data_IF_877795172215
#
_entry.id   IF_877795172215
#
_cell.length_a   1.000
_cell.length_b   1.000
_cell.length_c   1.000
_cell.angle_alpha   90.00
_cell.angle_beta   90.00
_cell.angle_gamma   90.00
#
_symmetry.space_group_name_H-M   'P 1'
#
loop_
_entity.id
_entity.type
_entity.pdbx_description
1 polymer ?
#
# COMPACT_ATOMS: atom_id res chain seq x y z
N UNK A 1 13.53 1.32 16.76
CA UNK A 1 14.01 1.86 15.35
C UNK A 1 12.79 1.17 14.24
N UNK A 2 13.00 1.31 13.34
CA UNK A 2 12.43 0.50 12.07
C UNK A 2 11.82 -0.49 11.99
N UNK A 3 12.76 -1.72 12.51
CA UNK A 3 13.16 -3.06 12.43
C UNK A 3 11.77 -3.32 13.88
N UNK A 4 11.98 -2.75 14.75
CA UNK A 4 11.58 -2.97 16.20
C UNK A 4 10.02 -2.78 15.79
N UNK A 5 9.63 -1.52 15.16
CA UNK A 5 7.83 -1.20 14.55
C UNK A 5 7.77 -2.40 13.40
N UNK A 6 8.10 -2.50 12.53
CA UNK A 6 8.17 -3.35 11.67
C UNK A 6 7.74 -4.80 12.63
N UNK A 7 8.47 -5.06 13.18
CA UNK A 7 7.84 -6.68 14.48
C UNK A 7 6.55 -6.02 15.07
N UNK A 8 6.65 -5.47 15.62
CA UNK A 8 5.48 -4.40 16.68
C UNK A 8 3.59 -4.90 15.55
N UNK A 9 4.16 -4.36 14.62
CA UNK A 9 3.06 -4.57 13.58
C UNK A 9 2.48 -5.66 13.24
N UNK A 10 3.71 -6.94 12.54
CA UNK A 10 3.43 -7.74 12.57
C UNK A 10 3.02 -9.03 13.63
N UNK A 11 3.42 -8.51 15.10
CA UNK A 11 2.77 -9.14 16.30
C UNK A 11 1.15 -8.78 16.40
N UNK A 12 0.89 -7.47 16.32
CA UNK A 12 -0.02 -6.88 16.28
C UNK A 12 -1.39 -7.75 15.71
N UNK A 13 -0.86 -8.11 14.54
CA UNK A 13 -1.44 -8.56 13.41
C UNK A 13 -1.67 -10.20 13.70
N UNK A 14 -0.52 -11.09 13.80
CA UNK A 14 -0.49 -12.46 13.60
C UNK A 14 -0.75 -12.83 15.20
N UNK A 15 -0.63 -12.10 16.33
CA UNK A 15 -1.24 -12.80 17.61
C UNK A 15 -2.23 -12.57 17.94
N UNK A 16 -3.48 -12.06 17.06
CA UNK A 16 -4.97 -11.78 17.34
C UNK A 16 -5.49 -13.46 17.43
N UNK A 17 -5.04 -14.17 16.95
CA UNK A 17 -5.59 -15.65 16.68
C UNK A 17 -4.53 -16.95 17.37
N UNK A 18 -5.32 -17.90 17.71
CA UNK A 18 -4.36 -18.90 18.51
C UNK A 18 -4.63 -19.83 16.90
N UNK A 19 -3.12 -20.12 16.99
CA UNK A 19 -2.45 -20.87 16.68
C UNK A 19 -1.92 -22.64 17.09
N UNK A 20 -2.73 -23.51 16.87
CA UNK A 20 -2.91 -25.23 17.54
C UNK A 20 -1.61 -25.98 16.99
N UNK A 21 -0.88 -25.33 15.29
CA UNK A 21 0.26 -26.03 15.41
C UNK A 21 1.11 -25.19 14.55
N UNK A 22 2.36 -25.45 14.83
CA UNK A 22 3.32 -24.49 14.41
C UNK A 22 3.39 -24.12 12.78
N UNK A 23 2.75 -25.22 11.87
CA UNK A 23 3.20 -24.47 10.55
C UNK A 23 2.07 -23.45 10.48
N UNK A 24 0.93 -23.76 11.20
CA UNK A 24 -0.11 -22.36 10.71
C UNK A 24 0.57 -21.23 11.30
N UNK A 25 0.90 -20.91 12.01
CA UNK A 25 1.79 -19.81 12.72
C UNK A 25 2.60 -18.98 11.56
N UNK A 26 3.00 -20.71 11.34
CA UNK A 26 4.30 -19.86 9.53
C UNK A 26 3.86 -19.64 8.79
N UNK A 27 2.86 -19.89 8.80
CA UNK A 27 1.79 -19.78 7.01
C UNK A 27 1.14 -18.01 7.63
N UNK A 28 0.53 -18.08 8.40
CA UNK A 28 0.21 -16.43 9.27
C UNK A 28 1.22 -15.89 8.69
N UNK A 29 2.83 -16.03 9.09
CA UNK A 29 3.59 -15.10 9.32
C UNK A 29 4.21 -14.79 8.04
N UNK A 30 4.12 -15.94 7.34
CA UNK A 30 4.40 -15.92 5.55
C UNK A 30 3.19 -14.43 5.04
N UNK A 31 1.44 -15.33 4.99
CA UNK A 31 0.80 -14.21 4.63
C UNK A 31 0.76 -12.84 4.99
N UNK A 32 0.92 -12.55 6.15
CA UNK A 32 1.58 -11.21 6.57
C UNK A 32 2.98 -10.62 5.96
N UNK A 33 3.85 -11.32 5.86
CA UNK A 33 4.63 -10.71 5.15
C UNK A 33 4.38 -10.24 4.05
N UNK A 34 4.03 -11.45 2.82
CA UNK A 34 3.53 -10.62 1.60
C UNK A 34 2.45 -9.66 1.52
N UNK A 35 1.47 -9.72 2.19
CA UNK A 35 0.91 -8.68 2.30
C UNK A 35 1.57 -7.00 2.77
N UNK A 36 2.44 -7.29 3.62
CA UNK A 36 3.14 -6.19 4.23
C UNK A 36 3.44 -5.55 3.48
N UNK A 37 4.68 -6.28 2.54
CA UNK A 37 5.45 -6.10 1.23
C UNK A 37 4.81 -5.65 0.14
N UNK A 38 4.23 -6.41 -0.45
CA UNK A 38 3.25 -6.20 -2.11
C UNK A 38 1.99 -5.93 -1.98
N UNK A 39 1.36 -5.76 -0.99
CA UNK A 39 -0.75 -5.54 -1.59
C UNK A 39 -0.64 -4.12 -0.45
N UNK A 40 -0.05 -3.66 0.69
CA UNK A 40 -0.04 -2.60 1.80
C UNK A 40 0.35 -1.20 1.40
N UNK A 41 -0.29 -0.59 0.81
CA UNK A 41 0.24 0.85 0.75
C UNK A 41 0.63 1.92 1.96
N UNK A 42 1.86 2.05 1.87
CA UNK A 42 2.36 3.02 3.14
C UNK A 42 2.16 4.48 2.66
N UNK A 43 1.57 5.37 3.58
CA UNK A 43 1.06 6.86 3.70
C UNK A 43 2.49 7.35 3.68
N UNK A 44 4.05 7.05 4.63
CA UNK A 44 5.18 7.51 4.50
C UNK A 44 6.26 7.47 3.53
N UNK A 45 5.41 6.42 2.39
CA UNK A 45 6.00 6.08 1.14
C UNK A 45 4.88 6.68 -0.14
N UNK A 46 4.22 7.96 -0.11
CA UNK A 46 2.76 8.43 -0.70
C UNK A 46 2.35 7.51 -1.39
N UNK A 47 1.71 6.21 -0.47
CA UNK A 47 0.87 5.36 -0.43
C UNK A 47 1.44 4.79 -1.72
N UNK A 48 2.35 3.93 -2.37
CA UNK A 48 3.14 2.67 -2.62
C UNK A 48 3.33 1.90 -1.72
N UNK A 49 3.71 0.50 -2.63
CA UNK A 49 4.02 -0.16 -1.46
C UNK A 49 5.51 -0.54 -1.26
N UNK A 50 5.86 -1.02 -0.33
CA UNK A 50 7.34 -1.29 -0.02
C UNK A 50 7.89 -2.02 -0.99
N UNK A 51 7.73 -3.20 -1.62
CA UNK A 51 8.14 -3.60 -3.06
C UNK A 51 8.56 -3.08 -3.72
N UNK A 52 7.49 -2.04 -4.22
CA UNK A 52 7.92 -0.86 -5.01
C UNK A 52 8.50 -0.31 -5.05
N UNK A 53 8.78 0.30 -3.69
CA UNK A 53 10.42 1.28 -3.44
C UNK A 53 11.41 0.54 -3.05
N UNK A 54 11.38 -0.81 -2.79
CA UNK A 54 12.72 -1.37 -3.11
C UNK A 54 13.02 -1.84 -4.66
N UNK A 55 12.36 -2.26 -5.63
CA UNK A 55 12.58 -2.28 -6.94
C UNK A 55 12.94 -1.51 -7.63
N UNK A 56 12.65 -0.13 -7.22
CA UNK A 56 12.67 1.14 -7.24
C UNK A 56 11.33 1.75 -8.89
N UNK A 57 10.33 1.02 -8.34
CA UNK A 57 9.30 1.29 -9.68
C UNK A 57 8.11 2.33 -8.71
N UNK A 58 8.55 2.68 -7.57
CA UNK A 58 7.63 3.94 -7.14
C UNK A 58 8.02 5.18 -7.90
N UNK A 59 8.63 5.53 -8.66
CA UNK A 59 9.11 7.20 -9.21
C UNK A 59 7.84 6.96 -10.19
N UNK A 60 7.88 5.52 -10.69
CA UNK A 60 6.89 5.67 -12.28
C UNK A 60 5.43 5.39 -12.04
N UNK A 61 5.29 4.44 -10.95
CA UNK A 61 3.71 5.24 -10.31
C UNK A 61 3.03 6.33 -9.88
N UNK A 62 4.49 7.22 -9.26
CA UNK A 62 3.87 8.35 -8.64
C UNK A 62 3.30 9.13 -10.21
N UNK A 63 4.36 9.71 -10.82
CA UNK A 63 3.89 9.86 -12.22
C UNK A 63 2.99 9.85 -13.44
N UNK A 64 2.47 8.21 -13.07
CA UNK A 64 1.30 8.02 -13.71
C UNK A 64 0.05 8.87 -12.96
N UNK A 65 0.06 8.56 -11.74
CA UNK A 65 -0.90 8.75 -10.87
C UNK A 65 -0.66 10.43 -11.01
N UNK A 66 -0.09 10.97 -10.85
CA UNK A 66 0.20 12.30 -11.27
C UNK A 66 -0.86 12.80 -12.31
N UNK A 67 -0.22 12.56 -13.41
CA UNK A 67 -0.97 12.52 -15.17
C UNK A 67 -2.60 11.83 -15.06
N UNK A 68 -3.36 11.34 -14.39
CA UNK A 68 -4.01 10.73 -14.36
C UNK A 68 -5.17 11.74 -13.49
N UNK A 69 -4.62 12.39 -12.50
CA UNK A 69 -5.55 13.26 -11.57
C UNK A 69 -5.19 14.42 -12.33
N UNK A 70 -4.43 14.98 -13.00
CA UNK A 70 -4.42 16.15 -13.94
C UNK A 70 -5.36 16.50 -14.67
N UNK A 71 -5.48 15.24 -15.99
CA UNK A 71 -6.66 14.50 -16.72
C UNK A 71 -7.86 14.85 -16.46
N UNK A 72 -8.23 13.84 -14.81
CA UNK A 72 -9.61 13.61 -14.17
C UNK A 72 -10.24 15.36 -13.65
N UNK A 73 -8.78 15.88 -13.60
CA UNK A 73 -9.54 17.41 -12.84
C UNK A 73 -9.73 18.52 -13.83
N UNK A 74 -8.67 18.46 -15.12
CA UNK A 74 -9.33 18.86 -16.46
C UNK A 74 -10.66 18.43 -16.98
N UNK A 75 -11.35 17.26 -17.09
CA UNK A 75 -12.59 17.00 -17.80
C UNK A 75 -13.24 17.73 -16.58
N UNK A 76 -13.81 17.25 -15.81
CA UNK A 76 -14.18 17.60 -14.69
C UNK A 76 -14.90 18.92 -14.71
N UNK A 77 -13.66 19.84 -15.09
CA UNK A 77 -13.45 21.72 -15.10
C UNK A 77 -14.45 21.61 -16.35
N UNK A 78 -14.24 20.91 -17.41
CA UNK A 78 -15.12 20.89 -18.94
C UNK A 78 -16.31 20.76 -18.49
N UNK A 79 -16.68 19.54 -18.14
CA UNK A 79 -18.10 19.09 -17.56
C UNK A 79 -18.90 19.91 -16.84
N UNK A 80 -18.66 20.47 -15.79
CA UNK A 80 -19.12 21.52 -15.05
C UNK A 80 -19.19 23.17 -16.36
N UNK A 81 -18.55 23.18 -16.46
CA UNK A 81 -18.42 24.73 -17.69
C UNK A 81 -20.04 24.41 -18.56
N UNK A 82 -20.17 22.92 -19.05
CA UNK A 82 -20.78 23.15 -19.98
C UNK A 82 -22.35 22.54 -19.63
N UNK A 83 -22.42 22.40 -18.23
CA UNK A 83 -23.79 22.10 -17.36
C UNK A 83 -23.96 23.52 -16.97
N UNK A 84 -23.11 24.51 -16.69
CA UNK A 84 -23.21 25.97 -16.38
C UNK A 84 -23.75 26.90 -17.74
N UNK A 85 -23.85 26.46 -19.00
CA UNK A 85 -24.31 27.35 -20.07
C UNK A 85 -25.48 26.67 -20.31
#
# INVERSE_FOLDING_TARGET
GKIERWHQTMKNRVLLENYYLPGHLERQIGDFVDYYNNQRYHESLKNVTPADVYFGRDKAILREREKIKNLTIRQRRLQHQKQAA
#
